data_IF_632503597096
#
_entry.id   IF_632503597096
#
_cell.length_a   1.000
_cell.length_b   1.000
_cell.length_c   1.000
_cell.angle_alpha   90.00
_cell.angle_beta   90.00
_cell.angle_gamma   90.00
#
_symmetry.space_group_name_H-M   'P 1'
#
loop_
_entity.id
_entity.type
_entity.pdbx_description
1 polymer ?
#
# COMPACT_ATOMS: atom_id res chain seq x y z
N UNK A 1 -16.38 -34.78 -2.80
CA UNK A 1 -16.50 -34.06 -3.09
C UNK A 1 -16.61 -33.18 -2.70
N UNK A 2 -16.01 -33.68 -2.71
CA UNK A 2 -16.50 -32.72 -2.86
C UNK A 2 -15.93 -31.77 -3.09
N UNK A 3 -15.32 -32.10 -2.90
CA UNK A 3 -14.89 -31.43 -3.19
C UNK A 3 -14.53 -30.53 -3.18
N UNK A 4 -14.33 -31.23 -2.98
CA UNK A 4 -14.29 -29.91 -3.85
C UNK A 4 -13.60 -29.29 -3.85
N UNK A 5 -13.47 -29.85 -4.02
CA UNK A 5 -13.11 -29.39 -4.31
C UNK A 5 -13.20 -28.92 -4.46
N UNK A 6 -13.58 -28.81 -4.82
CA UNK A 6 -13.53 -28.18 -5.09
C UNK A 6 -12.86 -27.09 -4.82
N UNK A 7 -13.39 -26.78 -4.52
CA UNK A 7 -12.88 -26.05 -4.06
C UNK A 7 -12.39 -26.16 -3.61
N UNK A 8 -12.35 -25.89 -3.78
CA UNK A 8 -11.83 -25.60 -3.26
C UNK A 8 -10.59 -24.70 -3.05
N UNK A 9 -10.53 -25.08 -3.44
CA UNK A 9 -9.10 -24.79 -3.14
C UNK A 9 -9.10 -23.34 -3.91
N UNK A 10 -9.95 -22.26 -3.90
CA UNK A 10 -9.61 -21.13 -4.71
C UNK A 10 -8.29 -20.54 -4.20
N UNK A 11 -7.26 -19.65 -5.01
CA UNK A 11 -6.51 -18.68 -4.46
C UNK A 11 -7.00 -17.88 -4.13
N UNK A 12 -6.53 -17.05 -2.81
CA UNK A 12 -6.85 -16.40 -1.71
C UNK A 12 -6.56 -15.36 -1.98
N UNK A 13 -6.03 -14.92 -3.45
CA UNK A 13 -5.57 -13.42 -3.90
C UNK A 13 -6.95 -13.06 -4.04
N UNK A 14 -8.05 -13.71 -4.74
CA UNK A 14 -9.35 -12.60 -4.64
C UNK A 14 -10.23 -11.65 -3.51
N UNK A 15 -9.58 -12.27 -2.25
CA UNK A 15 -10.44 -11.92 -1.15
C UNK A 15 -9.49 -10.95 -0.78
N UNK A 16 -10.64 -10.01 -0.01
CA UNK A 16 -10.38 -8.81 0.68
C UNK A 16 -9.72 -8.97 1.67
N UNK A 17 -8.90 -8.37 2.60
CA UNK A 17 -8.46 -8.80 3.89
C UNK A 17 -10.02 -8.03 4.74
N UNK A 18 -10.44 -8.09 5.55
CA UNK A 18 -11.33 -7.60 6.70
C UNK A 18 -10.50 -6.48 7.35
N UNK A 19 -11.44 -5.11 6.63
CA UNK A 19 -10.91 -4.14 7.05
C UNK A 19 -12.28 -3.72 7.87
N UNK A 20 -11.85 -2.96 9.09
CA UNK A 20 -13.31 -2.22 10.07
C UNK A 20 -13.48 -1.31 9.19
N UNK A 21 -14.83 -0.60 9.92
CA UNK A 21 -15.09 0.82 9.29
C UNK A 21 -13.99 2.04 9.76
N UNK A 22 -14.26 2.45 8.79
CA UNK A 22 -13.27 3.73 8.98
C UNK A 22 -12.10 3.59 9.51
N UNK A 23 -11.48 2.38 8.96
CA UNK A 23 -9.75 1.48 9.06
C UNK A 23 -9.67 1.31 7.81
N UNK A 24 -8.14 2.07 7.48
CA UNK A 24 -7.72 1.54 6.24
C UNK A 24 -5.90 0.89 6.61
N UNK A 25 -6.00 -0.11 5.72
CA UNK A 25 -4.58 -0.68 5.51
C UNK A 25 -4.12 -1.03 4.28
N UNK A 26 -2.76 -1.66 4.58
CA UNK A 26 -1.77 -1.99 3.57
C UNK A 26 -1.88 -3.69 3.29
N UNK A 27 -2.12 -4.40 2.66
CA UNK A 27 -1.25 -5.64 2.13
C UNK A 27 -0.15 -5.50 1.51
N UNK A 28 1.07 -6.07 2.24
CA UNK A 28 2.02 -6.00 1.29
C UNK A 28 3.16 -7.78 1.65
N UNK A 29 3.84 -8.26 1.52
CA UNK A 29 4.09 -9.46 1.40
C UNK A 29 3.40 -9.97 2.29
N UNK A 30 1.89 -10.25 2.02
CA UNK A 30 0.89 -11.04 2.84
C UNK A 30 1.13 -10.62 4.20
N UNK A 31 1.32 -9.37 4.64
CA UNK A 31 1.27 -8.80 5.87
C UNK A 31 -0.02 -7.80 5.80
N UNK A 32 -0.08 -7.69 6.78
CA UNK A 32 -1.44 -6.17 7.02
C UNK A 32 -1.09 -5.24 8.16
N UNK A 33 -0.65 -4.05 7.17
CA UNK A 33 -0.54 -3.10 7.71
C UNK A 33 -1.33 -2.06 8.15
N UNK A 34 -2.08 -1.58 9.58
CA UNK A 34 -2.87 -0.56 9.54
C UNK A 34 -2.77 0.40 9.37
N UNK A 35 -2.93 1.57 9.09
CA UNK A 35 -2.78 2.89 8.29
C UNK A 35 -3.18 3.50 9.50
N UNK A 36 -2.44 3.85 10.72
CA UNK A 36 -3.24 4.48 12.33
C UNK A 36 -2.59 5.59 12.21
N UNK A 37 -2.04 6.00 11.88
CA UNK A 37 -1.14 7.56 11.89
C UNK A 37 -0.83 8.45 10.90
N UNK A 38 -1.11 9.89 10.59
CA UNK A 38 -0.79 10.01 9.83
C UNK A 38 0.30 11.62 10.13
N UNK A 39 1.60 11.55 9.59
CA UNK A 39 1.42 10.69 8.39
C UNK A 39 2.09 9.14 8.33
N UNK A 40 2.03 8.26 7.89
CA UNK A 40 2.22 6.89 7.45
C UNK A 40 3.55 6.39 6.45
N UNK A 41 4.84 6.64 6.88
CA UNK A 41 5.29 6.35 6.00
C UNK A 41 6.70 4.54 5.45
N UNK A 42 6.69 5.09 4.41
CA UNK A 42 7.03 3.88 3.88
C UNK A 42 8.48 4.22 3.48
N UNK A 43 9.67 3.26 4.12
CA UNK A 43 10.25 3.60 3.06
C UNK A 43 11.27 2.46 3.65
N UNK A 44 12.94 2.69 3.41
CA UNK A 44 13.92 1.67 3.41
C UNK A 44 14.47 1.56 5.00
N UNK A 45 14.42 2.21 5.83
CA UNK A 45 14.67 2.33 7.59
C UNK A 45 13.82 3.13 8.29
N UNK A 46 13.48 3.03 9.54
CA UNK A 46 12.80 3.80 10.27
C UNK A 46 11.44 4.06 10.09
N UNK A 47 10.66 3.35 9.11
CA UNK A 47 9.48 3.08 8.92
C UNK A 47 8.52 2.92 9.31
N UNK A 48 7.07 3.29 8.90
CA UNK A 48 5.83 2.27 9.16
C UNK A 48 5.45 1.08 8.48
N UNK A 49 6.10 1.07 7.28
CA UNK A 49 6.51 -0.14 7.32
C UNK A 49 8.24 -0.34 6.25
N UNK A 50 8.64 -0.65 6.42
CA UNK A 50 10.46 -0.75 6.44
C UNK A 50 10.79 -1.93 5.27
N UNK A 51 10.96 -1.35 3.94
CA UNK A 51 11.29 -2.38 3.09
C UNK A 51 13.24 -1.74 3.02
N UNK A 52 14.01 -2.85 3.53
CA UNK A 52 15.40 -2.47 3.80
C UNK A 52 16.15 -3.10 2.06
N UNK A 53 15.79 -2.50 0.96
CA UNK A 53 16.19 -2.62 -0.19
C UNK A 53 16.75 -1.27 -0.16
N UNK A 54 17.85 -1.35 -1.64
CA UNK A 54 18.79 -0.28 -1.88
C UNK A 54 18.27 0.55 -2.84
N UNK A 55 17.35 -0.05 -3.56
CA UNK A 55 16.62 0.74 -4.48
C UNK A 55 15.02 1.31 -3.72
N UNK A 56 15.31 1.21 -2.40
CA UNK A 56 13.99 2.10 -1.65
C UNK A 56 14.54 3.43 -1.25
N UNK A 57 14.02 4.31 -1.05
CA UNK A 57 14.39 5.69 -0.78
C UNK A 57 14.28 5.69 1.08
N UNK A 58 15.23 6.23 1.71
CA UNK A 58 14.93 6.05 2.95
C UNK A 58 13.31 6.49 3.66
N UNK A 59 13.12 7.57 3.01
CA UNK A 59 11.63 7.80 3.46
C UNK A 59 11.16 8.27 1.66
N UNK A 60 10.57 6.64 1.11
CA UNK A 60 9.83 6.55 -0.15
C UNK A 60 8.64 7.54 -0.29
N UNK A 61 7.24 6.90 0.62
CA UNK A 61 6.51 7.44 0.25
C UNK A 61 5.72 7.83 1.30
N UNK A 62 4.65 8.79 1.96
CA UNK A 62 3.80 9.47 2.92
C UNK A 62 2.50 8.99 2.61
N UNK A 63 1.83 9.04 3.20
CA UNK A 63 0.20 8.69 3.33
C UNK A 63 -0.38 9.60 4.66
N UNK A 64 -0.95 10.78 3.57
CA UNK A 64 -1.88 11.16 5.14
C UNK A 64 -3.28 11.36 5.03
N UNK A 65 -3.79 11.49 6.12
CA UNK A 65 -5.31 11.40 6.61
C UNK A 65 -5.90 12.48 6.73
N UNK A 66 -6.75 12.76 6.39
CA UNK A 66 -6.87 14.74 6.57
C UNK A 66 -8.51 14.96 5.71
N UNK A 67 -9.86 14.73 6.31
CA UNK A 67 -10.94 15.30 6.04
C UNK A 67 -11.71 14.05 5.29
N UNK A 68 -11.22 12.87 5.98
CA UNK A 68 -11.96 12.04 5.58
C UNK A 68 -11.23 11.08 4.58
N UNK A 69 -10.15 11.90 3.85
CA UNK A 69 -9.11 11.05 2.68
C UNK A 69 -7.97 11.03 3.02
N UNK A 70 -7.35 9.68 2.46
CA UNK A 70 -6.31 9.40 2.54
C UNK A 70 -5.39 9.76 1.11
N UNK A 71 -4.44 10.35 1.35
CA UNK A 71 -3.57 11.15 0.18
C UNK A 71 -2.28 10.03 0.38
N UNK A 72 -1.27 9.67 -0.90
CA UNK A 72 -0.34 9.58 -0.69
C UNK A 72 0.60 10.54 -1.59
N UNK A 73 1.81 10.55 -1.88
CA UNK A 73 2.88 11.55 -2.22
C UNK A 73 4.61 10.93 -2.09
N UNK A 74 5.30 10.91 -3.67
CA UNK A 74 6.00 10.12 -3.22
C UNK A 74 6.99 11.12 -2.75
N UNK A 75 8.08 10.80 -1.82
CA UNK A 75 8.86 11.88 -0.89
C UNK A 75 10.33 12.05 -1.97
N UNK A 76 10.09 12.24 -2.94
CA UNK A 76 11.14 12.55 -3.92
C UNK A 76 12.25 11.71 -3.93
N UNK A 77 11.34 10.14 -4.18
CA UNK A 77 11.90 9.19 -4.39
C UNK A 77 12.90 8.93 -5.38
N UNK A 78 14.57 8.10 -5.17
CA UNK A 78 15.24 8.18 -6.14
C UNK A 78 14.76 7.17 -7.85
N UNK A 79 13.80 6.37 -6.98
CA UNK A 79 13.14 5.35 -8.43
C UNK A 79 11.80 5.53 -8.40
N UNK A 80 11.27 5.82 -7.96
CA UNK A 80 10.21 6.53 -8.04
C UNK A 80 8.48 5.55 -7.86
N UNK A 81 7.47 5.92 -7.79
CA UNK A 81 6.43 5.38 -7.23
C UNK A 81 5.31 5.48 -8.09
N UNK A 82 4.71 4.85 -8.26
CA UNK A 82 3.63 4.44 -9.26
C UNK A 82 2.24 4.02 -8.04
N UNK A 83 0.88 4.68 -8.86
CA UNK A 83 -0.02 4.17 -8.17
C UNK A 83 -1.29 3.86 -9.12
N UNK A 84 -1.99 2.34 -9.39
CA UNK A 84 -2.83 2.25 -10.84
C UNK A 84 -1.62 2.51 -12.05
N UNK A 85 -0.74 2.08 -12.27
CA UNK A 85 0.55 1.81 -13.41
C UNK A 85 0.81 3.70 -13.38
N UNK A 86 0.61 4.78 -12.97
CA UNK A 86 0.65 6.29 -12.64
C UNK A 86 1.55 6.61 -12.37
N UNK A 87 2.33 7.20 -12.53
CA UNK A 87 3.65 8.16 -11.99
C UNK A 87 3.30 9.12 -11.63
N UNK A 88 3.77 9.32 -9.64
CA UNK A 88 3.47 10.30 -9.12
C UNK A 88 4.28 10.93 -9.70
N UNK A 89 4.36 12.32 -9.35
CA UNK A 89 4.91 13.47 -9.67
C UNK A 89 5.75 13.54 -7.93
N UNK A 90 6.79 13.59 -7.87
CA UNK A 90 7.26 14.12 -6.61
C UNK A 90 6.84 15.30 -5.46
N UNK A 91 6.53 15.11 -4.27
CA UNK A 91 5.81 15.81 -3.57
C UNK A 91 4.66 15.86 -3.95
N UNK A 92 4.11 15.39 -4.65
CA UNK A 92 2.56 16.04 -4.90
C UNK A 92 1.42 14.90 -4.05
N UNK A 93 0.53 15.15 -3.23
CA UNK A 93 -0.53 14.38 -2.69
C UNK A 93 -1.76 14.05 -4.22
N UNK A 94 -2.14 12.79 -4.03
CA UNK A 94 -2.94 12.24 -4.57
C UNK A 94 -3.53 11.31 -3.67
N UNK A 95 -4.95 11.33 -4.02
CA UNK A 95 -6.37 10.66 -3.05
C UNK A 95 -5.69 9.30 -3.39
N UNK A 96 -6.06 8.16 -2.68
CA UNK A 96 -5.82 6.90 -2.73
C UNK A 96 -7.62 6.25 -2.39
N UNK A 97 -7.70 5.21 -2.85
CA UNK A 97 -8.79 4.27 -2.62
C UNK A 97 -8.64 3.26 -2.27
N UNK A 98 -10.10 2.54 -1.92
CA UNK A 98 -10.22 1.15 -1.84
C UNK A 98 -9.69 0.35 -3.11
N UNK A 99 -8.51 -0.12 -2.80
CA UNK A 99 -7.80 -1.64 -3.77
C UNK A 99 -7.11 -1.02 -4.60
N UNK A 100 -6.73 0.51 -4.58
CA UNK A 100 -5.33 1.21 -5.47
C UNK A 100 -4.42 0.30 -4.73
N UNK A 101 -3.49 -0.01 -6.07
CA UNK A 101 -2.34 -0.53 -6.15
C UNK A 101 -0.67 0.28 -5.91
N UNK A 102 -0.07 0.17 -4.89
CA UNK A 102 0.96 1.00 -5.03
C UNK A 102 2.29 0.16 -5.31
N UNK A 103 3.04 0.84 -6.34
CA UNK A 103 4.00 0.26 -6.74
C UNK A 103 5.45 1.22 -6.14
N UNK A 104 6.45 0.52 -5.46
CA UNK A 104 7.56 1.43 -5.20
C UNK A 104 8.93 1.22 -6.32
N UNK A 105 9.19 1.95 -6.70
CA UNK A 105 10.49 1.45 -7.71
C UNK A 105 10.36 0.15 -8.39
N UNK A 106 8.90 0.11 -9.07
CA UNK A 106 8.69 -1.10 -10.13
C UNK A 106 9.54 -2.59 -9.95
N UNK A 107 9.51 -2.43 -8.82
CA UNK A 107 9.96 -3.74 -7.56
C UNK A 107 9.02 -4.07 -6.58
N UNK A 108 8.18 -3.44 -5.80
CA UNK A 108 7.43 -3.70 -4.61
C UNK A 108 6.41 -3.17 -5.01
N UNK A 109 5.39 -4.02 -4.76
CA UNK A 109 3.79 -3.77 -4.84
C UNK A 109 3.28 -4.01 -3.61
N UNK A 110 2.06 -3.21 -3.51
CA UNK A 110 1.27 -3.15 -2.56
C UNK A 110 -0.02 -2.71 -2.45
N UNK A 111 -0.98 -3.57 -2.17
CA UNK A 111 -2.83 -2.60 -2.15
C UNK A 111 -3.09 -1.93 -0.51
N UNK A 112 -4.24 -1.08 -1.16
CA UNK A 112 -4.57 -0.16 0.17
C UNK A 112 -6.12 -0.49 0.18
N UNK A 113 -6.52 -0.80 1.37
CA UNK A 113 -7.81 -1.38 1.21
C UNK A 113 -8.15 -0.35 2.61
N UNK A 114 -9.44 0.52 1.82
CA UNK A 114 -10.03 1.42 2.61
C UNK A 114 -11.67 1.53 2.80
N UNK A 115 -11.83 1.25 3.86
CA UNK A 115 -13.30 1.46 4.42
C UNK A 115 -13.85 2.36 4.53
#
# INVERSE_FOLDING_TARGET
ATRNFGNTIQPKRAEKPVVNQGEALIIYNNQKFVINKSPFVIGRENADITIPETYISKIHVIISYKDGKYRIADYDSTNGTKVNGTKLRPKVYYEIRDGYEIELSEKEKMIVYIN
#
